data_IF_897767573293
#
_entry.id   IF_897767573293
#
_cell.length_a   1.000
_cell.length_b   1.000
_cell.length_c   1.000
_cell.angle_alpha   90.00
_cell.angle_beta   90.00
_cell.angle_gamma   90.00
#
_symmetry.space_group_name_H-M   'P 1'
#
loop_
_entity.id
_entity.type
_entity.pdbx_description
1 polymer ?
#
# COMPACT_ATOMS: atom_id res chain seq x y z
N UNK A 1 5.72 -66.27 0.70
CA UNK A 1 5.10 -65.15 0.31
C UNK A 1 4.10 -64.65 1.76
N UNK A 2 4.10 -63.81 2.26
CA UNK A 2 3.33 -63.10 3.58
C UNK A 2 2.36 -62.08 2.68
N UNK A 3 1.00 -61.74 2.04
CA UNK A 3 0.80 -60.47 1.59
C UNK A 3 -0.25 -59.99 2.89
N UNK A 4 0.49 -58.66 3.18
CA UNK A 4 0.09 -57.59 4.30
C UNK A 4 -1.25 -57.29 3.63
N UNK A 5 -2.51 -57.73 3.96
CA UNK A 5 -3.66 -56.87 3.09
C UNK A 5 -3.82 -55.32 3.94
N UNK A 6 -3.71 -54.19 3.74
CA UNK A 6 -3.81 -52.77 4.60
C UNK A 6 -5.48 -53.21 4.09
N UNK A 7 -5.98 -52.97 5.17
CA UNK A 7 -7.55 -52.80 5.59
C UNK A 7 -7.86 -51.09 4.59
N UNK A 8 -8.47 -51.14 3.58
CA UNK A 8 -8.92 -49.84 3.11
C UNK A 8 -9.94 -48.85 4.31
N UNK A 9 -9.55 -48.11 4.66
CA UNK A 9 -9.93 -46.75 5.55
C UNK A 9 -11.45 -46.45 5.04
N UNK A 10 -12.33 -46.74 5.08
CA UNK A 10 -13.84 -46.48 4.99
C UNK A 10 -14.02 -45.04 5.10
N UNK A 11 -13.85 -43.86 4.49
CA UNK A 11 -13.48 -42.82 4.81
C UNK A 11 -15.24 -42.71 5.00
N UNK A 12 -15.61 -41.86 5.99
CA UNK A 12 -17.28 -41.94 5.83
C UNK A 12 -17.36 -40.32 4.92
N UNK A 13 -18.19 -40.09 4.12
CA UNK A 13 -18.94 -39.10 3.08
C UNK A 13 -18.69 -37.87 3.66
N UNK A 14 -17.52 -37.44 3.76
CA UNK A 14 -17.02 -35.91 4.04
C UNK A 14 -18.27 -35.18 3.43
N UNK A 15 -18.90 -34.41 4.72
CA UNK A 15 -20.01 -33.21 4.20
C UNK A 15 -19.82 -32.13 3.70
N UNK A 16 -20.37 -32.23 2.26
CA UNK A 16 -19.81 -31.44 1.68
C UNK A 16 -19.93 -29.95 1.93
N UNK A 17 -20.78 -29.25 2.89
CA UNK A 17 -21.07 -28.15 3.41
C UNK A 17 -20.11 -27.77 4.58
N UNK A 18 -19.40 -29.13 5.32
CA UNK A 18 -18.43 -28.46 6.46
C UNK A 18 -17.18 -28.67 5.25
N UNK A 19 -17.17 -29.20 4.57
CA UNK A 19 -15.53 -28.47 3.28
C UNK A 19 -15.59 -27.13 2.99
N UNK A 20 -16.92 -26.97 2.58
CA UNK A 20 -17.22 -25.15 2.05
C UNK A 20 -17.16 -24.39 3.29
N UNK A 21 -17.34 -24.55 4.54
CA UNK A 21 -17.35 -23.74 5.56
C UNK A 21 -15.58 -23.65 6.31
N UNK A 22 -14.85 -24.73 5.87
CA UNK A 22 -13.74 -24.85 6.43
C UNK A 22 -12.71 -23.75 5.09
N UNK A 23 -13.20 -23.41 4.28
CA UNK A 23 -12.97 -22.42 3.40
C UNK A 23 -13.18 -20.90 4.07
N UNK A 24 -13.81 -20.67 5.20
CA UNK A 24 -14.03 -19.74 5.85
C UNK A 24 -13.57 -20.04 7.28
N UNK A 25 -12.95 -20.72 7.73
CA UNK A 25 -11.99 -20.92 8.75
C UNK A 25 -10.97 -20.53 9.14
N UNK A 26 -10.58 -19.28 9.40
CA UNK A 26 -9.40 -18.59 9.69
C UNK A 26 -8.41 -19.16 10.81
N UNK A 27 -8.70 -19.96 11.50
CA UNK A 27 -8.06 -20.52 12.47
C UNK A 27 -7.04 -22.07 11.60
N UNK A 28 -7.63 -21.93 10.57
CA UNK A 28 -6.91 -23.49 9.64
C UNK A 28 -5.61 -22.89 8.52
N UNK A 29 -5.62 -21.46 8.65
CA UNK A 29 -5.00 -20.86 7.92
C UNK A 29 -3.49 -20.71 7.81
N UNK A 30 -3.25 -21.92 6.92
CA UNK A 30 -1.50 -22.39 7.13
C UNK A 30 -0.85 -21.26 6.39
N UNK A 31 0.52 -21.13 6.40
CA UNK A 31 1.41 -19.40 6.05
C UNK A 31 1.33 -19.85 4.64
N UNK A 32 1.17 -21.09 3.70
CA UNK A 32 1.31 -21.44 2.78
C UNK A 32 0.23 -20.38 2.08
N UNK A 33 -1.47 -21.23 2.77
CA UNK A 33 -2.58 -21.00 2.32
C UNK A 33 -2.85 -19.25 2.19
N UNK A 34 -1.96 -18.86 3.51
CA UNK A 34 -2.18 -17.22 3.17
C UNK A 34 -0.86 -16.61 1.93
N UNK A 35 -0.26 -17.27 2.21
CA UNK A 35 1.06 -16.65 0.80
C UNK A 35 0.07 -16.51 -0.53
N UNK A 36 -0.72 -17.84 -0.74
CA UNK A 36 -1.43 -18.13 -1.64
C UNK A 36 -2.62 -17.37 -2.07
N UNK A 37 -3.60 -17.26 -1.14
CA UNK A 37 -5.11 -16.13 -1.06
C UNK A 37 -4.33 -14.97 -1.65
N UNK A 38 -2.84 -13.73 -0.65
CA UNK A 38 -2.77 -12.76 -0.69
C UNK A 38 -2.07 -12.12 -1.72
N UNK A 39 -1.87 -13.35 -2.44
CA UNK A 39 -0.70 -13.57 -3.94
C UNK A 39 -1.77 -12.80 -5.13
N UNK A 40 -2.96 -13.46 -4.91
CA UNK A 40 -3.94 -13.65 -6.25
C UNK A 40 -5.34 -12.57 -5.89
N UNK A 41 -5.72 -12.54 -4.26
CA UNK A 41 -6.45 -10.90 -4.09
C UNK A 41 -5.76 -9.53 -4.40
N UNK A 42 -4.55 -9.21 -4.30
CA UNK A 42 -3.75 -8.35 -4.49
C UNK A 42 -3.09 -8.52 -6.00
N UNK A 43 -3.03 -9.77 -6.74
CA UNK A 43 -2.85 -9.40 -8.24
C UNK A 43 -4.27 -8.56 -8.72
N UNK A 44 -5.47 -9.40 -8.32
CA UNK A 44 -6.61 -9.06 -9.15
C UNK A 44 -7.18 -7.75 -8.82
N UNK A 45 -6.42 -7.07 -7.37
CA UNK A 45 -6.56 -5.68 -6.88
C UNK A 45 -6.04 -5.24 -8.16
N UNK A 46 -4.44 -5.27 -8.46
CA UNK A 46 -3.72 -4.51 -8.98
C UNK A 46 -3.69 -4.51 -10.42
N UNK A 47 -4.49 -5.74 -10.88
CA UNK A 47 -5.38 -5.11 -12.45
C UNK A 47 -6.24 -4.49 -12.35
N UNK A 48 -7.26 -4.43 -11.57
CA UNK A 48 -8.12 -4.00 -11.81
C UNK A 48 -7.53 -2.15 -11.66
N UNK A 49 -6.73 -1.98 -10.70
CA UNK A 49 -6.03 -0.60 -10.34
C UNK A 49 -5.36 -0.15 -11.51
N UNK A 50 -4.79 -1.10 -12.64
CA UNK A 50 -4.45 -0.83 -13.15
C UNK A 50 -5.14 -0.24 -14.87
N UNK A 51 -6.06 -0.98 -15.04
CA UNK A 51 -7.40 -0.36 -16.14
C UNK A 51 -7.74 1.09 -15.28
N UNK A 52 -8.27 1.31 -13.96
CA UNK A 52 -8.68 2.86 -13.46
C UNK A 52 -7.67 3.94 -13.80
N UNK A 53 -5.59 3.65 -13.50
CA UNK A 53 -5.01 3.97 -13.42
C UNK A 53 -4.94 4.83 -15.06
N UNK A 54 -5.35 4.01 -16.04
CA UNK A 54 -4.94 4.22 -17.76
C UNK A 54 -6.22 4.92 -18.15
N UNK A 55 -7.29 5.39 -17.40
CA UNK A 55 -8.83 5.40 -17.25
C UNK A 55 -8.57 7.43 -17.03
N UNK A 56 -7.46 7.01 -15.88
CA UNK A 56 -7.26 8.95 -15.12
C UNK A 56 -6.14 8.96 -16.23
N UNK A 57 -5.36 8.61 -16.32
CA UNK A 57 -4.22 9.22 -17.14
C UNK A 57 -4.80 9.64 -18.80
N UNK A 58 -5.94 9.06 -19.26
CA UNK A 58 -6.63 9.76 -20.28
C UNK A 58 -7.10 10.79 -20.14
N UNK A 59 -7.31 11.00 -18.93
CA UNK A 59 -7.47 12.59 -18.93
C UNK A 59 -6.76 14.21 -19.08
N UNK A 60 -5.58 13.27 -19.17
CA UNK A 60 -4.22 14.10 -19.70
C UNK A 60 -4.83 14.89 -20.99
N UNK A 61 -5.55 14.06 -21.74
CA UNK A 61 -5.44 14.36 -22.98
C UNK A 61 -6.71 15.61 -22.90
N UNK A 62 -7.17 15.66 -22.30
CA UNK A 62 -8.35 16.64 -21.92
C UNK A 62 -8.03 18.08 -21.65
N UNK A 63 -6.67 18.22 -21.13
CA UNK A 63 -6.27 19.55 -20.46
C UNK A 63 -6.61 19.78 -19.26
N UNK A 64 -5.89 21.05 -18.77
CA UNK A 64 -6.38 21.21 -17.45
C UNK A 64 -7.56 21.54 -16.93
N UNK A 65 -8.48 21.37 -18.00
CA UNK A 65 -9.73 21.88 -17.62
C UNK A 65 -10.26 20.34 -16.53
N UNK A 66 -9.55 18.95 -17.10
CA UNK A 66 -9.96 17.43 -16.97
C UNK A 66 -9.10 17.17 -16.17
N UNK A 67 -7.81 17.74 -15.78
CA UNK A 67 -6.81 17.18 -15.19
C UNK A 67 -6.86 17.61 -13.36
N UNK A 68 -7.25 18.91 -13.83
CA UNK A 68 -6.77 19.69 -12.21
C UNK A 68 -7.62 19.55 -11.07
N UNK A 69 -9.36 18.89 -11.37
CA UNK A 69 -10.03 18.59 -10.45
C UNK A 69 -9.44 17.24 -10.02
N UNK A 70 -9.21 16.67 -10.59
CA UNK A 70 -8.70 14.71 -10.30
C UNK A 70 -7.28 15.61 -9.33
N UNK A 71 -6.04 16.09 -9.62
CA UNK A 71 -5.31 16.44 -8.97
C UNK A 71 -5.76 16.73 -7.78
N UNK A 72 -6.78 17.87 -7.43
CA UNK A 72 -7.13 18.28 -5.85
C UNK A 72 -7.92 16.99 -5.47
N UNK A 73 -8.75 16.01 -6.01
CA UNK A 73 -9.08 15.05 -5.45
C UNK A 73 -7.92 13.96 -4.56
N UNK A 74 -7.03 13.97 -5.74
CA UNK A 74 -5.76 12.59 -5.32
C UNK A 74 -4.77 13.41 -4.12
N UNK A 75 -4.75 14.61 -3.84
CA UNK A 75 -4.18 15.31 -2.86
C UNK A 75 -5.10 14.69 -1.38
N UNK A 76 -6.76 14.74 -1.16
CA UNK A 76 -7.24 14.16 -0.34
C UNK A 76 -6.85 13.75 0.64
N UNK A 77 -7.27 13.44 1.82
CA UNK A 77 -6.34 12.42 2.70
C UNK A 77 -7.02 11.11 2.65
N UNK A 78 -8.57 11.14 1.84
CA UNK A 78 -8.84 9.60 1.71
C UNK A 78 -8.37 9.31 0.60
N UNK A 79 -7.94 9.62 -0.54
CA UNK A 79 -7.28 9.46 -1.58
C UNK A 79 -5.62 8.95 -1.32
N UNK A 80 -5.07 9.93 -0.49
CA UNK A 80 -3.97 8.98 -0.05
C UNK A 80 -3.67 8.33 0.97
N UNK A 81 -4.84 7.14 1.36
CA UNK A 81 -5.46 6.53 2.07
C UNK A 81 -5.15 4.84 0.89
N UNK A 82 -5.37 5.35 0.42
CA UNK A 82 -5.63 4.61 -1.26
C UNK A 82 -4.69 4.32 -1.59
N UNK A 83 -3.43 5.44 -1.71
CA UNK A 83 -2.44 5.17 -2.35
C UNK A 83 -1.28 4.37 -1.29
N UNK A 84 -1.28 4.48 -0.06
CA UNK A 84 -1.36 3.33 0.57
C UNK A 84 -1.71 2.09 0.57
N UNK A 85 -2.99 1.86 0.79
CA UNK A 85 -3.47 0.30 0.22
C UNK A 85 -3.02 0.00 -0.98
N UNK A 86 -2.81 0.70 -2.08
CA UNK A 86 -2.01 0.49 -3.62
C UNK A 86 -0.74 -0.15 -3.13
N UNK A 87 0.08 0.91 -2.45
CA UNK A 87 1.48 0.14 -2.24
C UNK A 87 1.63 -0.76 -1.37
N UNK A 88 0.59 -1.53 -0.30
CA UNK A 88 0.57 -2.45 0.34
C UNK A 88 0.26 -3.61 -0.67
N UNK A 89 -0.69 -3.85 -1.03
CA UNK A 89 -1.17 -4.19 -2.73
C UNK A 89 0.28 -5.00 -3.53
N UNK A 90 0.38 -3.69 -3.84
CA UNK A 90 1.68 -3.58 -4.90
C UNK A 90 3.29 -4.53 -4.01
N UNK A 91 4.10 -4.15 -2.60
CA UNK A 91 4.57 -4.60 -2.00
C UNK A 91 4.57 -5.85 -1.64
N UNK A 92 3.10 -6.40 -1.34
CA UNK A 92 2.55 -7.92 -1.00
C UNK A 92 2.38 -8.65 -2.26
N UNK A 93 2.29 -8.09 -3.63
CA UNK A 93 2.42 -9.24 -4.66
C UNK A 93 3.76 -9.59 -5.14
N UNK A 94 4.42 -7.98 -5.16
CA UNK A 94 6.09 -7.87 -5.73
C UNK A 94 6.72 -8.87 -5.15
N UNK A 95 6.86 -8.84 -3.91
CA UNK A 95 7.84 -9.66 -2.77
C UNK A 95 7.56 -10.95 -2.73
N UNK A 96 6.02 -11.44 -3.02
CA UNK A 96 5.48 -12.98 -2.76
C UNK A 96 5.75 -13.08 -4.07
N UNK A 97 5.51 -12.49 -5.61
CA UNK A 97 5.93 -12.68 -6.68
C UNK A 97 7.42 -13.12 -6.85
N UNK A 98 8.54 -12.49 -6.24
CA UNK A 98 9.56 -12.97 -6.27
C UNK A 98 10.20 -13.93 -5.27
N UNK A 99 9.50 -14.14 -4.11
CA UNK A 99 9.88 -15.90 -3.48
C UNK A 99 8.98 -16.77 -4.64
N UNK A 100 8.16 -16.30 -5.25
CA UNK A 100 7.62 -18.02 -6.07
C UNK A 100 8.20 -18.03 -7.23
N UNK A 101 8.74 -17.10 -7.88
CA UNK A 101 10.04 -17.04 -9.30
C UNK A 101 11.28 -17.43 -8.62
N UNK A 102 11.88 -17.02 -7.08
CA UNK A 102 12.78 -17.66 -6.91
C UNK A 102 12.78 -19.43 -6.23
N UNK A 103 11.42 -19.36 -5.69
CA UNK A 103 11.40 -20.94 -5.64
C UNK A 103 10.94 -22.25 -6.92
N UNK A 104 10.58 -21.52 -7.73
CA UNK A 104 10.22 -21.99 -9.47
C UNK A 104 11.48 -22.28 -10.15
N UNK A 105 12.84 -21.44 -9.57
CA UNK A 105 14.00 -21.84 -10.12
C UNK A 105 14.79 -22.61 -9.60
N UNK A 106 14.23 -23.31 -8.45
CA UNK A 106 14.90 -24.30 -7.64
C UNK A 106 15.57 -23.36 -5.95
N UNK A 107 15.53 -22.46 -6.04
CA UNK A 107 16.28 -21.45 -5.12
C UNK A 107 15.19 -21.44 -3.57
N UNK A 108 15.69 -21.90 -2.35
CA UNK A 108 15.22 -21.33 -1.56
C UNK A 108 13.74 -22.34 -1.08
N UNK A 109 14.08 -23.26 -1.66
CA UNK A 109 12.74 -24.37 -1.74
C UNK A 109 12.53 -25.07 -0.56
N UNK A 110 13.44 -25.22 0.56
CA UNK A 110 13.29 -25.82 1.94
C UNK A 110 12.82 -24.76 2.69
N UNK A 111 13.33 -23.31 2.25
CA UNK A 111 12.77 -21.93 3.08
C UNK A 111 11.77 -21.38 2.74
N UNK A 112 10.99 -22.11 2.15
CA UNK A 112 9.71 -21.05 1.80
C UNK A 112 8.59 -20.29 2.64
N UNK A 113 9.04 -20.74 4.14
CA UNK A 113 8.14 -20.12 5.31
C UNK A 113 9.33 -18.78 5.35
N UNK A 114 10.34 -19.17 6.36
CA UNK A 114 11.02 -17.92 6.36
C UNK A 114 11.35 -17.16 5.40
N UNK A 115 11.25 -17.25 3.87
CA UNK A 115 11.58 -16.32 3.22
C UNK A 115 9.91 -15.84 3.00
N UNK A 116 9.20 -16.30 2.97
CA UNK A 116 7.96 -15.22 3.25
C UNK A 116 7.80 -14.50 4.18
N UNK A 117 7.95 -14.99 5.42
CA UNK A 117 8.00 -14.00 6.85
C UNK A 117 8.71 -12.71 6.68
N UNK A 118 10.60 -13.07 5.82
CA UNK A 118 11.25 -11.91 6.09
C UNK A 118 10.60 -10.86 4.79
N UNK A 119 10.37 -11.15 3.65
CA UNK A 119 10.08 -10.71 2.24
C UNK A 119 8.90 -9.98 3.34
N UNK A 120 7.88 -10.30 3.61
CA UNK A 120 6.59 -9.93 4.64
C UNK A 120 7.22 -8.72 5.32
N UNK A 121 8.11 -9.17 6.61
CA UNK A 121 8.57 -7.54 7.37
C UNK A 121 9.43 -6.76 6.66
N UNK A 122 10.14 -6.70 5.47
CA UNK A 122 10.78 -5.90 4.58
C UNK A 122 9.51 -5.13 3.96
N UNK A 123 8.25 -5.76 3.95
CA UNK A 123 7.49 -4.94 2.83
C UNK A 123 6.73 -4.28 4.01
N UNK A 124 6.59 -4.40 4.84
CA UNK A 124 5.65 -3.69 6.37
C UNK A 124 6.98 -2.58 7.00
N UNK A 125 8.29 -2.71 6.65
CA UNK A 125 8.89 -1.65 6.66
C UNK A 125 9.07 -0.61 6.01
N UNK A 126 8.68 -0.91 4.54
CA UNK A 126 8.84 -0.19 3.35
C UNK A 126 7.08 0.44 3.60
N UNK A 127 6.18 -0.37 3.32
CA UNK A 127 5.30 0.28 3.76
C UNK A 127 4.99 1.54 4.80
N UNK A 128 5.28 1.54 6.09
CA UNK A 128 5.87 2.11 7.14
C UNK A 128 6.36 3.73 6.08
N UNK A 129 7.21 3.39 6.11
CA UNK A 129 8.65 4.36 5.19
C UNK A 129 7.78 5.23 4.25
N UNK A 130 7.12 4.45 2.94
CA UNK A 130 6.49 5.13 2.32
C UNK A 130 5.05 5.74 2.74
N UNK A 131 4.29 5.36 3.95
CA UNK A 131 2.72 5.67 4.25
C UNK A 131 3.10 7.15 5.11
N UNK A 132 4.54 7.27 6.08
CA UNK A 132 4.98 8.25 7.21
C UNK A 132 5.67 9.32 5.67
N UNK A 133 6.16 9.20 4.37
CA UNK A 133 6.37 10.00 3.50
C UNK A 133 4.90 10.40 2.70
N UNK A 134 4.37 10.15 2.30
CA UNK A 134 3.45 10.32 1.69
C UNK A 134 2.01 11.48 2.69
N UNK A 135 2.07 11.10 4.11
CA UNK A 135 1.09 11.75 4.81
C UNK A 135 2.17 13.01 5.60
N UNK A 136 3.54 12.71 5.52
CA UNK A 136 4.48 14.28 5.93
C UNK A 136 4.53 15.43 4.70
N UNK A 137 3.88 14.94 3.75
CA UNK A 137 3.65 16.24 2.43
C UNK A 137 2.95 16.59 2.99
N UNK A 138 1.44 15.89 3.40
CA UNK A 138 0.31 16.63 3.41
C UNK A 138 0.07 17.59 4.90
N UNK A 139 1.00 16.80 5.99
CA UNK A 139 1.23 17.64 7.58
C UNK A 139 2.16 19.28 7.09
N UNK A 140 3.45 18.88 6.37
CA UNK A 140 4.29 19.85 6.26
C UNK A 140 3.88 20.83 5.40
N UNK A 141 3.32 20.43 4.24
CA UNK A 141 1.51 21.69 3.12
C UNK A 141 1.15 22.46 4.26
N UNK A 142 0.30 21.92 5.17
CA UNK A 142 -0.67 22.79 5.80
C UNK A 142 0.25 23.24 6.93
N UNK A 143 1.61 23.04 7.71
CA UNK A 143 2.17 23.92 8.40
C UNK A 143 2.57 24.87 7.78
N UNK A 144 3.21 24.90 6.56
CA UNK A 144 3.90 26.18 5.75
C UNK A 144 2.37 27.21 5.78
N UNK A 145 1.30 26.71 4.88
CA UNK A 145 0.12 27.32 4.97
C UNK A 145 -0.34 28.15 6.02
N UNK A 146 -0.65 27.32 7.24
CA UNK A 146 -0.32 28.75 8.42
C UNK A 146 0.22 29.00 9.29
N UNK A 147 1.49 28.79 8.75
CA UNK A 147 2.77 29.31 9.47
C UNK A 147 2.91 30.94 7.97
N UNK A 148 2.26 30.71 6.99
CA UNK A 148 2.13 31.97 6.19
C UNK A 148 1.21 32.90 6.27
N UNK A 149 0.22 32.06 6.78
CA UNK A 149 -0.78 33.16 7.32
C UNK A 149 -1.15 33.90 8.11
N UNK A 150 -0.30 33.13 9.51
CA UNK A 150 0.11 33.35 10.93
C UNK A 150 1.03 34.90 10.39
N UNK A 151 1.84 34.65 9.55
CA UNK A 151 3.23 35.31 9.32
C UNK A 151 1.93 36.90 8.35
N UNK A 152 1.42 36.25 7.60
CA UNK A 152 0.42 37.46 6.45
C UNK A 152 -0.22 38.28 8.35
N UNK A 153 -0.86 37.85 9.06
CA UNK A 153 -1.94 38.46 9.75
C UNK A 153 -1.26 39.33 10.54
N UNK A 154 0.31 39.01 11.29
CA UNK A 154 0.85 39.97 11.84
C UNK A 154 0.67 41.48 11.71
N UNK A 155 0.35 42.80 12.21
CA UNK A 155 0.18 43.74 11.99
C UNK A 155 2.06 44.39 11.64
N UNK A 156 1.89 44.67 10.44
CA UNK A 156 3.60 45.14 9.96
C UNK A 156 3.71 46.49 10.75
N UNK A 157 4.23 46.23 11.81
CA UNK A 157 4.89 47.90 12.49
C UNK A 157 5.76 48.47 11.94
N UNK A 158 5.32 49.25 10.87
CA UNK A 158 5.74 50.04 9.62
C UNK A 158 6.15 51.46 10.45
N UNK A 159 5.93 51.49 11.71
CA UNK A 159 6.53 52.74 12.64
C UNK A 159 7.89 53.11 12.80
N UNK A 160 8.70 51.49 12.74
CA UNK A 160 9.98 52.24 13.18
C UNK A 160 10.99 51.85 11.80
N UNK A 161 10.48 51.87 10.50
CA UNK A 161 11.44 51.89 9.56
C UNK A 161 11.05 53.29 8.60
N UNK A 162 10.46 54.24 8.95
CA UNK A 162 10.85 55.21 8.57
C UNK A 162 11.70 56.27 9.61
N UNK A 163 11.74 56.31 10.52
CA UNK A 163 12.58 57.13 11.56
C UNK A 163 14.20 56.67 11.26
N UNK A 164 14.24 55.51 10.99
CA UNK A 164 15.70 55.08 10.57
C UNK A 164 16.80 55.93 9.06
N UNK A 165 15.68 56.55 8.34
CA UNK A 165 16.14 56.71 7.02
C UNK A 165 16.40 58.54 6.79
N UNK A 166 15.74 59.46 8.11
CA UNK A 166 16.35 60.69 8.67
C UNK A 166 17.80 61.10 9.16
N UNK A 167 18.17 60.19 9.50
CA UNK A 167 18.98 60.28 10.46
C UNK A 167 20.96 59.51 9.72
N UNK A 168 20.65 59.39 8.43
CA UNK A 168 21.83 58.87 7.57
C UNK A 168 22.36 60.30 6.27
N UNK A 169 21.73 61.70 6.66
CA UNK A 169 22.28 62.33 5.60
C UNK A 169 22.47 63.46 6.73
N UNK A 170 24.08 63.64 6.79
CA UNK A 170 24.67 64.65 7.27
C UNK A 170 26.17 64.47 7.30
#
# INVERSE_FOLDING_TARGET
MHFKFRPMNLSLPENKKIRFLRWFDFRSWRLGMLAYILNRVTAIGLVLYLYIHLAVLSMLTGGPAQWDPFVALARSPMFLALDVLLLAGMLIHGLNGVRVALTGFGIGVRAQKPMFVALMLVGAVLLLAGALKIYARLVLAKRYRLGAAALARRPFCRASFYRRRRTARF
#
